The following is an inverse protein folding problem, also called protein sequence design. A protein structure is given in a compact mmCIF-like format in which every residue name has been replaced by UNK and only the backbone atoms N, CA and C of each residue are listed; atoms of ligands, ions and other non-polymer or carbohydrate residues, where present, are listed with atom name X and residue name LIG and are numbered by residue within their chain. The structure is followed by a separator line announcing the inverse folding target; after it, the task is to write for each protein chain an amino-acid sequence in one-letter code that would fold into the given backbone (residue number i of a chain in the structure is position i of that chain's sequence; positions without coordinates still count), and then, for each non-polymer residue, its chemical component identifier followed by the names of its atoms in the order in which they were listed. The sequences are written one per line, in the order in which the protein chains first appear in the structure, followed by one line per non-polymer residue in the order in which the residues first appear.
data_IF_881126493811
#
_entry.id   IF_881126493811
#
_cell.length_a   1.000
_cell.length_b   1.000
_cell.length_c   1.000
_cell.angle_alpha   90.00
_cell.angle_beta   90.00
_cell.angle_gamma   90.00
#
_symmetry.space_group_name_H-M   'P 1'
#
loop_
_entity.id
_entity.type
_entity.pdbx_description
1 polymer ?
#
# COMPACT_ATOMS: atom_id res chain seq x y z
N UNK A 1 3.57 -2.92 6.19
CA UNK A 1 3.83 -4.39 4.97
C UNK A 1 2.71 -3.71 3.67
N UNK A 2 1.58 -3.16 3.72
CA UNK A 2 0.85 -3.20 2.53
C UNK A 2 1.29 -2.66 1.59
N UNK A 3 2.20 -1.31 2.24
CA UNK A 3 2.72 -0.54 1.01
C UNK A 3 4.40 -0.58 0.46
N UNK A 4 4.51 -1.74 0.78
CA UNK A 4 5.72 -2.80 0.45
C UNK A 4 5.59 -3.94 -0.92
N UNK A 5 4.19 -3.90 -0.60
CA UNK A 5 3.54 -4.92 -1.77
C UNK A 5 3.08 -4.00 -2.85
N UNK A 6 3.99 -4.82 -3.86
CA UNK A 6 2.71 -4.62 -5.61
C UNK A 6 1.53 -4.47 -6.08
N UNK A 7 0.50 -3.65 -6.89
CA UNK A 7 -0.60 -3.76 -6.98
C UNK A 7 -0.45 -5.57 -7.78
N UNK A 8 -0.32 -5.57 -8.68
CA UNK A 8 -0.02 -7.08 -9.01
C UNK A 8 0.06 -8.42 -7.99
N UNK A 9 0.96 -8.13 -6.85
CA UNK A 9 0.57 -8.99 -5.31
C UNK A 9 -0.51 -8.93 -4.66
N UNK A 10 -1.23 -7.56 -4.72
CA UNK A 10 -2.46 -7.68 -4.11
C UNK A 10 -3.54 -8.24 -4.89
N UNK A 11 -3.79 -8.04 -6.16
CA UNK A 11 -4.89 -8.36 -7.06
C UNK A 11 -4.52 -10.11 -6.57
N UNK A 12 -3.32 -10.97 -6.11
CA UNK A 12 -3.60 -12.41 -5.93
C UNK A 12 -4.07 -12.85 -4.63
N UNK A 13 -4.56 -11.94 -3.97
CA UNK A 13 -5.52 -12.05 -2.61
C UNK A 13 -6.62 -12.54 -3.17
N UNK A 14 -7.03 -13.65 -2.41
CA UNK A 14 -8.93 -13.97 -2.78
C UNK A 14 -9.83 -12.79 -1.82
N UNK A 15 -10.64 -12.57 -2.78
CA UNK A 15 -11.48 -11.29 -2.76
C UNK A 15 -11.32 -10.15 -2.43
N UNK A 16 -9.85 -10.08 -3.06
CA UNK A 16 -9.05 -8.63 -3.54
C UNK A 16 -9.24 -8.37 -4.79
N UNK A 17 -9.90 -7.31 -5.18
CA UNK A 17 -10.05 -6.80 -6.54
C UNK A 17 -9.92 -5.36 -6.89
N UNK A 18 -10.29 -4.31 -7.87
CA UNK A 18 -10.35 -3.34 -8.16
C UNK A 18 -10.13 -2.69 -6.89
N UNK A 19 -11.72 -2.53 -6.24
CA UNK A 19 -12.27 -1.16 -6.22
C UNK A 19 -11.51 -1.74 -4.60
N UNK A 20 -10.91 -2.17 -3.78
CA UNK A 20 -10.42 -2.62 -2.34
C UNK A 20 -8.86 -1.66 -2.87
N UNK A 21 -8.37 -2.23 -4.53
CA UNK A 21 -7.19 -1.56 -4.52
C UNK A 21 -7.33 0.00 -4.78
N UNK A 22 -8.33 0.36 -5.00
CA UNK A 22 -8.59 1.82 -5.28
C UNK A 22 -9.07 2.87 -4.21
N UNK A 23 -9.66 1.83 -3.18
CA UNK A 23 -9.75 2.26 -1.80
C UNK A 23 -8.39 2.78 -0.87
N UNK A 24 -7.77 1.66 -0.77
CA UNK A 24 -6.01 1.95 -0.81
C UNK A 24 -5.34 2.57 -1.46
N UNK A 25 -5.76 2.47 -2.34
CA UNK A 25 -4.99 3.95 -3.19
C UNK A 25 -5.18 4.96 -2.59
N UNK A 26 -6.60 5.46 -2.54
CA UNK A 26 -6.89 6.69 -2.38
C UNK A 26 -6.75 7.28 -0.37
N UNK A 27 -6.53 5.87 0.14
CA UNK A 27 -5.99 6.15 1.42
C UNK A 27 -4.50 6.40 1.50
N UNK A 28 -3.98 6.05 0.57
CA UNK A 28 -2.75 5.74 0.79
C UNK A 28 -1.71 7.50 0.21
N UNK A 29 -2.87 8.07 -0.85
CA UNK A 29 -2.50 9.01 -1.56
C UNK A 29 -2.66 10.29 -0.74
N UNK A 30 -3.62 10.13 0.49
CA UNK A 30 -4.41 10.73 1.83
C UNK A 30 -3.15 11.40 2.94
N UNK A 31 -2.33 10.18 2.92
CA UNK A 31 -1.30 10.26 3.22
C UNK A 31 0.23 10.67 2.78
N UNK A 32 -0.20 10.71 1.61
CA UNK A 32 1.38 11.43 0.61
C UNK A 32 1.88 10.05 0.33
N UNK A 33 1.51 8.55 0.90
CA UNK A 33 2.15 7.52 0.60
C UNK A 33 1.32 6.89 -0.91
N UNK A 34 2.54 6.15 -1.62
CA UNK A 34 2.04 5.38 -2.40
C UNK A 34 2.85 3.92 -2.72
N UNK A 35 2.30 2.73 -3.70
CA UNK A 35 2.68 1.91 -3.60
C UNK A 35 4.12 1.51 -4.01
N UNK A 36 4.80 0.46 -3.79
CA UNK A 36 6.31 0.36 -4.08
C UNK A 36 6.71 1.35 -3.28
N UNK A 37 6.60 2.57 -2.69
CA UNK A 37 7.36 3.03 -1.53
C UNK A 37 8.05 2.35 -0.79
N UNK A 38 9.49 2.80 -0.92
CA UNK A 38 10.10 2.88 0.85
C UNK A 38 9.80 3.03 1.86
N UNK A 39 9.16 2.69 2.79
CA UNK A 39 8.60 3.45 3.65
C UNK A 39 9.60 2.57 4.95
N UNK A 40 10.73 1.95 4.76
CA UNK A 40 11.66 1.84 5.79
C UNK A 40 12.35 2.37 6.53
N UNK A 41 12.55 3.63 5.67
CA UNK A 41 13.59 4.66 6.25
C UNK A 41 12.46 5.81 7.02
N UNK A 42 10.76 5.41 7.13
CA UNK A 42 9.87 6.17 7.50
C UNK A 42 9.69 5.72 9.11
N UNK A 43 9.57 4.49 8.95
CA UNK A 43 9.22 3.47 9.91
C UNK A 43 9.72 3.18 11.02
N UNK A 44 11.45 3.22 10.47
CA UNK A 44 12.89 3.56 11.64
C UNK A 44 12.78 4.65 12.30
N UNK A 45 11.73 5.75 12.32
CA UNK A 45 11.86 7.01 13.09
C UNK A 45 10.94 6.55 14.55
N UNK A 46 10.66 5.55 14.56
CA UNK A 46 9.66 5.40 15.80
C UNK A 46 10.04 4.42 17.03
N UNK A 47 11.40 5.02 17.08
CA UNK A 47 12.42 4.43 18.08
C UNK A 47 12.12 5.04 19.19
#
# INVERSE_FOLDING_TARGET
DLVRLDESELLKFRNFGRKSLQEIQDILEKKNLYFGMEVDKYLKNED
#
